data_IF_943100569767
#
_entry.id   IF_943100569767
#
_cell.length_a   1.000
_cell.length_b   1.000
_cell.length_c   1.000
_cell.angle_alpha   90.00
_cell.angle_beta   90.00
_cell.angle_gamma   90.00
#
_symmetry.space_group_name_H-M   'P 1'
#
loop_
_entity.id
_entity.type
_entity.pdbx_description
1 polymer ?
#
# COMPACT_ATOMS: atom_id res chain seq x y z
N UNK A 1 -1.34 -5.17 -11.45
CA UNK A 1 -1.24 -4.66 -10.05
C UNK A 1 0.85 -5.53 -10.61
N UNK A 2 1.52 -4.63 -10.39
CA UNK A 2 2.85 -4.40 -10.88
C UNK A 2 3.95 -4.28 -9.66
N UNK A 3 4.94 -4.70 -9.57
CA UNK A 3 5.98 -4.10 -8.49
C UNK A 3 5.92 -2.52 -8.84
N UNK A 4 6.39 -1.60 -7.66
CA UNK A 4 6.49 -0.16 -7.49
C UNK A 4 5.31 0.16 -8.19
N UNK A 5 3.82 -0.29 -7.73
CA UNK A 5 2.80 0.31 -7.94
C UNK A 5 2.39 0.59 -6.57
N UNK A 6 1.79 2.11 -6.46
CA UNK A 6 0.80 2.32 -5.30
C UNK A 6 -0.69 1.89 -5.17
N UNK A 7 -0.68 0.83 -4.11
CA UNK A 7 -1.92 0.21 -3.79
C UNK A 7 -2.60 0.70 -2.40
N UNK A 8 -3.69 0.91 -2.44
CA UNK A 8 -4.70 0.86 -1.05
C UNK A 8 -4.83 -0.42 -0.40
N UNK A 9 -4.96 -0.81 0.46
CA UNK A 9 -5.73 -1.84 1.33
C UNK A 9 -7.28 -1.53 1.79
N UNK A 10 -7.83 -2.16 0.91
CA UNK A 10 -9.12 -2.54 1.12
C UNK A 10 -10.17 -3.50 2.44
N UNK A 11 -9.22 -3.98 3.08
CA UNK A 11 -9.69 -5.07 4.13
C UNK A 11 -9.84 -4.20 5.68
N UNK A 12 -11.13 -3.98 5.95
CA UNK A 12 -11.48 -4.10 7.20
C UNK A 12 -10.68 -4.26 8.89
N UNK A 13 -10.65 -5.62 8.35
CA UNK A 13 -9.46 -6.53 9.86
C UNK A 13 -8.10 -5.90 9.96
N UNK A 14 -7.68 -5.83 8.78
CA UNK A 14 -5.71 -5.16 8.46
C UNK A 14 -6.48 -3.88 9.69
N UNK A 15 -4.65 -3.57 10.32
CA UNK A 15 -4.25 -2.38 10.68
C UNK A 15 -3.64 -2.00 10.19
N UNK A 16 -3.72 -1.77 8.44
CA UNK A 16 -2.94 -1.04 7.15
C UNK A 16 -4.23 -1.01 6.41
N UNK A 17 -5.54 -1.01 6.95
CA UNK A 17 -6.91 -0.62 6.13
C UNK A 17 -6.94 0.88 5.73
N UNK A 18 -7.03 0.90 5.00
CA UNK A 18 -7.30 2.00 3.85
C UNK A 18 -5.73 3.32 4.11
N UNK A 19 -4.74 2.04 4.27
CA UNK A 19 -3.47 2.88 4.05
C UNK A 19 -3.05 2.68 2.55
N UNK A 20 -2.04 3.11 2.01
CA UNK A 20 -1.44 3.12 0.67
C UNK A 20 0.64 3.20 1.11
N UNK A 21 0.25 1.69 0.32
CA UNK A 21 1.83 1.23 0.34
C UNK A 21 2.37 0.67 -0.80
N UNK A 22 3.22 0.62 -1.57
CA UNK A 22 4.04 -0.26 -2.66
C UNK A 22 4.45 -1.12 -3.20
N UNK A 23 4.12 -2.14 -3.71
CA UNK A 23 3.65 -2.98 -4.31
C UNK A 23 5.98 -3.69 -4.37
N UNK A 24 5.97 -4.72 -3.54
CA UNK A 24 7.61 -4.74 -3.36
C UNK A 24 7.65 -6.13 -4.05
N UNK A 25 6.84 -7.21 -4.10
CA UNK A 25 6.52 -8.31 -4.94
C UNK A 25 5.17 -8.71 -5.53
N UNK A 26 5.06 -9.50 -6.26
CA UNK A 26 3.97 -9.82 -6.32
C UNK A 26 3.98 -11.57 -6.90
N UNK A 27 3.15 -12.58 -6.33
CA UNK A 27 2.81 -14.01 -6.53
C UNK A 27 1.75 -14.28 -7.52
N UNK A 28 2.12 -14.71 -8.69
CA UNK A 28 0.93 -14.49 -9.73
C UNK A 28 -0.09 -16.24 -9.00
N UNK A 29 0.89 -16.72 -8.94
CA UNK A 29 -0.15 -17.92 -8.55
C UNK A 29 -1.16 -18.14 -7.42
N UNK A 30 -0.25 -17.44 -6.42
CA UNK A 30 -1.12 -17.33 -5.06
C UNK A 30 -2.17 -16.07 -4.94
N UNK A 31 -2.00 -15.29 -5.96
CA UNK A 31 -2.52 -13.96 -6.30
C UNK A 31 -2.60 -12.91 -5.15
N UNK A 32 -1.13 -12.77 -4.91
CA UNK A 32 -0.77 -12.34 -3.64
C UNK A 32 0.09 -11.50 -3.65
N UNK A 33 0.36 -10.03 -2.97
CA UNK A 33 1.24 -8.99 -3.22
C UNK A 33 1.85 -8.82 -1.63
N UNK A 34 3.35 -8.82 -1.77
CA UNK A 34 4.21 -7.93 -0.83
C UNK A 34 3.98 -6.51 -0.53
N UNK A 35 3.26 -5.59 0.54
CA UNK A 35 3.03 -3.84 0.39
C UNK A 35 3.80 -4.00 1.36
N UNK A 36 4.56 -2.67 0.88
CA UNK A 36 5.20 -2.14 2.00
C UNK A 36 4.89 -0.45 2.60
N UNK A 37 4.54 -0.21 3.66
CA UNK A 37 4.25 1.03 4.40
C UNK A 37 5.48 1.77 4.66
N UNK A 38 4.80 3.43 4.65
CA UNK A 38 5.93 4.00 5.50
C UNK A 38 5.16 4.57 6.50
N UNK A 39 5.03 3.97 7.58
CA UNK A 39 4.00 5.07 8.68
C UNK A 39 5.00 5.85 9.43
N UNK A 40 3.96 7.49 9.72
CA UNK A 40 4.56 8.00 10.86
C UNK A 40 3.95 7.83 12.13
N UNK A 41 5.24 7.13 13.59
CA UNK A 41 4.67 6.48 14.87
C UNK A 41 4.92 7.54 15.48
N UNK A 42 4.47 7.65 16.79
CA UNK A 42 4.67 8.61 17.78
C UNK A 42 5.30 7.65 19.01
N UNK A 43 6.62 7.74 19.50
CA UNK A 43 7.49 7.22 20.09
C UNK A 43 8.31 8.11 21.04
N UNK A 44 7.76 7.94 22.46
CA UNK A 44 8.20 8.91 23.65
C UNK A 44 8.42 10.30 23.41
N UNK A 45 7.22 10.93 22.31
CA UNK A 45 7.00 12.54 22.61
C UNK A 45 7.83 12.90 21.37
N UNK A 46 8.33 11.80 20.74
CA UNK A 46 8.94 11.75 18.93
C UNK A 46 8.29 11.47 18.13
N UNK A 47 8.31 11.77 16.88
CA UNK A 47 8.03 11.27 15.68
C UNK A 47 8.77 10.54 14.76
N UNK A 48 8.82 9.16 14.63
CA UNK A 48 9.65 8.42 13.70
C UNK A 48 8.78 7.76 12.55
N UNK A 49 9.32 7.59 11.50
CA UNK A 49 9.21 6.80 10.28
C UNK A 49 9.40 5.28 10.25
N UNK A 50 8.59 4.54 10.30
CA UNK A 50 8.69 2.97 10.44
C UNK A 50 7.94 2.33 9.28
N UNK A 51 9.35 1.62 8.55
CA UNK A 51 8.66 0.98 7.11
C UNK A 51 8.45 -0.49 7.71
N UNK A 52 6.91 -0.70 7.34
CA UNK A 52 6.36 -2.36 8.05
C UNK A 52 5.84 -2.89 6.54
N UNK A 53 5.99 -4.18 6.01
CA UNK A 53 5.74 -5.07 4.52
C UNK A 53 4.72 -6.26 5.48
N UNK A 54 3.83 -6.35 4.64
CA UNK A 54 2.78 -7.19 4.62
C UNK A 54 2.29 -8.21 3.32
N UNK A 55 1.34 -9.43 4.07
CA UNK A 55 0.98 -9.59 2.44
C UNK A 55 -0.49 -9.46 2.41
N UNK A 56 -0.91 -9.40 1.17
CA UNK A 56 -2.33 -9.00 0.99
C UNK A 56 -2.83 -9.91 -0.60
N UNK A 57 -3.98 -10.55 -0.37
CA UNK A 57 -4.50 -11.08 -1.59
C UNK A 57 -4.52 -9.98 -2.50
N UNK A 58 -5.12 -10.04 -3.46
CA UNK A 58 -5.23 -9.12 -4.68
C UNK A 58 -6.51 -8.86 -4.53
N UNK A 59 -7.79 -9.07 -3.83
CA UNK A 59 -9.03 -8.31 -3.43
C UNK A 59 -8.79 -7.48 -3.16
N UNK A 60 -8.03 -7.50 -1.36
CA UNK A 60 -7.65 -6.68 -0.47
C UNK A 60 -7.68 -5.23 -0.69
N UNK A 61 -6.80 -5.46 -2.13
CA UNK A 61 -5.60 -4.30 -2.62
C UNK A 61 -6.34 -3.44 -3.75
N UNK A 62 -6.49 -1.79 -3.75
CA UNK A 62 -7.03 -1.46 -4.75
C UNK A 62 -5.78 -0.38 -5.38
N UNK A 63 -5.25 -0.75 -6.57
CA UNK A 63 -4.32 0.19 -7.82
C UNK A 63 -4.92 1.09 -7.54
N UNK A 64 -3.83 2.05 -7.27
CA UNK A 64 -4.16 3.39 -7.70
C UNK A 64 -3.48 4.24 -8.82
N UNK A 65 -4.36 4.09 -9.41
CA UNK A 65 -3.82 4.46 -11.35
C UNK A 65 -3.98 6.32 -10.66
N UNK A 66 -2.67 6.84 -11.45
CA UNK A 66 -2.99 8.10 -11.67
C UNK A 66 -3.77 8.66 -12.38
N UNK A 67 -4.60 9.73 -11.65
CA UNK A 67 -5.76 10.54 -12.53
C UNK A 67 -5.32 11.48 -12.93
N UNK A 68 -4.92 11.26 -14.31
CA UNK A 68 -4.23 12.08 -15.82
C UNK A 68 -4.87 13.42 -15.46
N UNK A 69 -3.84 14.46 -14.72
CA UNK A 69 -4.69 15.75 -14.65
C UNK A 69 -4.86 16.09 -15.85
N UNK A 70 -6.36 16.81 -16.06
CA UNK A 70 -6.53 17.29 -16.65
C UNK A 70 -5.87 18.49 -17.17
N UNK A 71 -4.98 18.83 -18.08
CA UNK A 71 -4.42 20.17 -18.41
C UNK A 71 -5.50 20.97 -18.64
N UNK A 72 -6.45 21.42 -18.48
CA UNK A 72 -7.05 22.92 -18.86
C UNK A 72 -6.27 23.52 -19.66
N UNK A 73 -6.52 23.64 -20.79
CA UNK A 73 -6.33 24.79 -21.82
C UNK A 73 -6.32 26.24 -21.51
#
# INVERSE_FOLDING_TARGET
MDIGNLVNVSDIKSDLYCKTGEILYVDQNKRKALVMFKLLVKVAGCYEFRCVADLFEFHQLYEIKNIKRRQVG
#
